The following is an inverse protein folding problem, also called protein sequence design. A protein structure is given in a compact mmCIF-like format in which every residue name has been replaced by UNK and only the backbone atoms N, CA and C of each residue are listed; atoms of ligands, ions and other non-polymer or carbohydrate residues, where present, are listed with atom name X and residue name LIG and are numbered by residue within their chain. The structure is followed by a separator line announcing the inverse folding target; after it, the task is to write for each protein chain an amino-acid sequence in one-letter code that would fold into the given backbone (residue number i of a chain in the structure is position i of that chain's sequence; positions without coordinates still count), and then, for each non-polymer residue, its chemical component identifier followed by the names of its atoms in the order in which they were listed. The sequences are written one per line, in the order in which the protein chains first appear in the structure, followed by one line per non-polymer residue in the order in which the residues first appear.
data_IF_952182611395
#
_entry.id   IF_952182611395
#
_cell.length_a   1.000
_cell.length_b   1.000
_cell.length_c   1.000
_cell.angle_alpha   90.00
_cell.angle_beta   90.00
_cell.angle_gamma   90.00
#
_symmetry.space_group_name_H-M   'P 1'
#
loop_
_entity.id
_entity.type
_entity.pdbx_description
1 polymer ?
#
# COMPACT_ATOMS: atom_id res chain seq x y z
N UNK A 1 -2.41 20.85 -21.67
CA UNK A 1 -1.35 20.14 -21.41
C UNK A 1 -1.66 19.82 -19.23
N UNK A 2 -1.96 20.58 -18.56
CA UNK A 2 -2.25 20.14 -16.99
C UNK A 2 -3.60 19.30 -16.37
N UNK A 3 -4.57 19.83 -17.54
CA UNK A 3 -5.75 19.05 -17.42
C UNK A 3 -5.90 18.04 -17.99
N UNK A 4 -5.14 17.61 -19.31
CA UNK A 4 -5.35 16.31 -19.62
C UNK A 4 -4.82 15.10 -18.85
N UNK A 5 -3.57 15.70 -18.50
CA UNK A 5 -2.89 14.66 -17.28
C UNK A 5 -3.27 14.30 -16.27
N UNK A 6 -4.17 15.31 -16.18
CA UNK A 6 -4.79 15.10 -14.25
C UNK A 6 -6.14 14.16 -14.52
N UNK A 7 -6.34 14.35 -15.79
CA UNK A 7 -7.51 12.72 -16.35
C UNK A 7 -6.81 11.67 -17.08
N UNK A 8 -6.20 12.00 -17.68
CA UNK A 8 -5.15 10.67 -17.56
C UNK A 8 -5.00 9.54 -15.78
N UNK A 9 -4.56 10.44 -14.96
CA UNK A 9 -4.24 10.15 -13.73
C UNK A 9 -5.63 9.34 -13.06
N UNK A 10 -6.48 9.96 -13.18
CA UNK A 10 -7.57 9.48 -12.59
C UNK A 10 -8.64 8.88 -12.90
N UNK A 11 -8.31 7.99 -14.45
CA UNK A 11 -8.76 7.26 -15.37
C UNK A 11 -7.82 5.94 -15.20
N UNK A 12 -6.58 5.98 -15.05
CA UNK A 12 -5.76 5.20 -14.22
C UNK A 12 -6.41 4.76 -12.60
N UNK A 13 -6.83 5.33 -11.83
CA UNK A 13 -7.42 5.45 -10.38
C UNK A 13 -8.87 4.37 -10.63
N UNK A 14 -9.37 5.15 -11.54
CA UNK A 14 -10.84 4.37 -11.40
C UNK A 14 -10.88 3.32 -12.01
N UNK A 15 -10.22 2.91 -13.42
CA UNK A 15 -9.62 1.75 -13.99
C UNK A 15 -9.27 0.37 -13.10
N UNK A 16 -8.49 0.92 -12.25
CA UNK A 16 -7.55 0.09 -11.37
C UNK A 16 -8.84 -0.26 -10.20
N UNK A 17 -9.24 0.82 -9.54
CA UNK A 17 -10.49 0.57 -8.51
C UNK A 17 -11.61 -0.14 -9.31
N UNK A 18 -12.24 -0.21 -10.03
CA UNK A 18 -13.32 -1.10 -10.99
C UNK A 18 -12.70 -2.75 -10.66
N UNK A 19 -11.66 -2.64 -11.99
CA UNK A 19 -10.96 -3.69 -11.68
C UNK A 19 -10.77 -4.78 -10.28
N UNK A 20 -10.18 -3.87 -9.22
CA UNK A 20 -9.99 -4.90 -8.03
C UNK A 20 -11.85 -4.69 -7.61
N UNK A 21 -12.42 -4.12 -7.27
CA UNK A 21 -14.17 -4.12 -7.21
C UNK A 21 -14.20 -5.45 -7.44
N UNK A 22 -14.19 -5.72 -9.13
CA UNK A 22 -14.87 -7.27 -9.74
C UNK A 22 -13.70 -8.10 -8.89
N UNK A 23 -12.06 -8.14 -8.87
CA UNK A 23 -11.98 -9.28 -8.42
C UNK A 23 -12.13 -9.49 -7.24
N UNK A 24 -11.88 -8.56 -6.09
CA UNK A 24 -12.00 -8.79 -4.73
C UNK A 24 -13.39 -9.11 -4.31
N UNK A 25 -14.16 -8.40 -5.44
CA UNK A 25 -15.64 -9.06 -4.91
C UNK A 25 -16.13 -10.48 -5.26
N UNK A 26 -15.39 -10.82 -6.09
CA UNK A 26 -15.44 -12.59 -6.69
C UNK A 26 -14.87 -13.09 -5.20
N UNK A 27 -13.62 -13.14 -5.29
CA UNK A 27 -12.65 -14.15 -4.19
C UNK A 27 -13.62 -13.49 -2.67
N UNK A 28 -14.15 -12.74 -2.48
CA UNK A 28 -15.16 -12.46 -1.01
C UNK A 28 -16.33 -13.93 -1.30
N UNK A 29 -16.89 -13.43 -2.32
CA UNK A 29 -18.21 -14.27 -2.69
C UNK A 29 -18.22 -15.61 -3.19
N UNK A 30 -16.69 -15.84 -3.57
CA UNK A 30 -16.86 -17.09 -3.77
C UNK A 30 -15.04 -17.84 -3.41
N UNK A 31 -14.81 -17.76 -1.74
CA UNK A 31 -13.37 -18.03 -1.24
C UNK A 31 -13.08 -19.49 -2.10
N UNK A 32 -13.60 -20.27 -2.49
CA UNK A 32 -13.27 -21.69 -3.27
C UNK A 32 -11.95 -21.31 -4.41
N UNK A 33 -12.12 -20.24 -4.84
CA UNK A 33 -11.09 -19.80 -6.45
C UNK A 33 -9.72 -19.71 -6.18
N UNK A 34 -9.56 -19.95 -4.63
CA UNK A 34 -7.93 -20.02 -4.27
C UNK A 34 -8.08 -21.32 -3.48
N UNK A 35 -8.68 -22.46 -3.60
CA UNK A 35 -8.67 -24.28 -3.34
C UNK A 35 -7.68 -24.71 -4.07
N UNK A 36 -6.59 -25.00 -3.48
CA UNK A 36 -5.73 -25.82 -4.29
C UNK A 36 -4.89 -24.70 -4.89
N UNK A 37 -4.94 -23.87 -4.80
CA UNK A 37 -3.77 -22.41 -5.21
C UNK A 37 -3.31 -21.98 -3.98
N UNK A 38 -4.28 -21.84 -2.82
CA UNK A 38 -3.35 -21.05 -1.97
C UNK A 38 -3.20 -22.51 -0.43
N UNK A 39 -2.15 -22.87 0.21
CA UNK A 39 -2.28 -23.93 1.21
C UNK A 39 -3.46 -23.02 2.43
N UNK A 40 -4.08 -23.65 2.68
CA UNK A 40 -5.28 -24.01 3.63
C UNK A 40 -5.02 -22.79 5.29
N UNK A 41 -3.93 -22.88 6.04
CA UNK A 41 -3.53 -21.93 6.79
C UNK A 41 -3.51 -20.32 6.67
N UNK A 42 -3.21 -20.02 5.01
CA UNK A 42 -2.61 -18.95 4.26
C UNK A 42 -4.46 -18.52 3.83
N UNK A 43 -5.41 -19.10 3.36
CA UNK A 43 -6.87 -18.57 2.86
C UNK A 43 -7.64 -17.41 3.73
N UNK A 44 -7.29 -17.55 5.01
CA UNK A 44 -8.24 -16.29 5.74
C UNK A 44 -7.31 -14.83 5.06
N UNK A 45 -6.19 -15.01 4.99
CA UNK A 45 -5.33 -14.09 5.13
C UNK A 45 -5.79 -13.70 3.30
N UNK A 46 -5.57 -14.65 2.64
CA UNK A 46 -6.28 -14.30 1.34
C UNK A 46 -7.43 -13.88 1.01
N UNK A 47 -8.50 -14.13 1.66
CA UNK A 47 -10.40 -13.32 2.11
C UNK A 47 -10.06 -12.32 2.37
N UNK A 48 -8.69 -11.71 3.58
CA UNK A 48 -9.02 -10.66 4.37
C UNK A 48 -8.12 -9.12 3.83
N UNK A 49 -7.13 -9.94 2.64
CA UNK A 49 -6.76 -9.64 1.54
C UNK A 49 -7.28 -8.65 0.75
N UNK A 50 -8.50 -9.20 0.13
CA UNK A 50 -9.44 -9.35 -0.72
C UNK A 50 -10.54 -8.34 -0.18
N UNK A 51 -11.01 -8.25 1.18
CA UNK A 51 -11.72 -7.46 1.73
C UNK A 51 -11.20 -5.90 1.86
N UNK A 52 -10.29 -6.09 2.35
CA UNK A 52 -9.14 -4.85 2.10
C UNK A 52 -9.16 -4.19 0.89
N UNK A 53 -8.74 -4.78 -0.08
CA UNK A 53 -9.22 -4.48 -1.69
C UNK A 53 -10.30 -3.74 -1.97
N UNK A 54 -11.44 -4.17 -1.32
CA UNK A 54 -12.70 -4.00 -1.89
C UNK A 54 -12.87 -2.64 -1.42
N UNK A 55 -12.46 -2.54 0.17
CA UNK A 55 -11.97 -1.33 1.11
C UNK A 55 -11.27 -0.07 -0.14
N UNK A 56 -10.05 -0.51 -0.41
CA UNK A 56 -9.13 0.42 -1.07
C UNK A 56 -9.74 0.99 -2.47
N UNK A 57 -10.81 -0.02 -3.34
CA UNK A 57 -11.07 0.46 -4.34
C UNK A 57 -12.40 1.27 -4.38
N UNK A 58 -13.43 0.98 -3.48
CA UNK A 58 -14.24 2.35 -2.96
C UNK A 58 -14.02 3.73 -2.42
N UNK A 59 -12.60 2.93 -1.47
CA UNK A 59 -11.85 4.59 -1.23
C UNK A 59 -11.30 5.23 -2.59
N UNK A 60 -11.09 4.59 -3.31
CA UNK A 60 -10.40 4.95 -4.38
C UNK A 60 -11.37 5.54 -5.44
N UNK A 61 -12.67 5.08 -6.39
CA UNK A 61 -13.26 5.78 -6.39
C UNK A 61 -13.94 7.14 -5.97
N UNK A 62 -13.91 6.85 -4.46
CA UNK A 62 -14.51 8.21 -3.52
C UNK A 62 -13.69 9.22 -3.87
N UNK A 63 -12.32 9.18 -3.65
CA UNK A 63 -10.91 9.93 -4.00
C UNK A 63 -11.45 10.61 -5.52
N UNK A 64 -11.70 9.78 -6.54
CA UNK A 64 -11.46 9.78 -7.68
C UNK A 64 -12.61 11.21 -8.10
N UNK A 65 -13.44 10.81 -7.61
CA UNK A 65 -14.18 11.58 -7.81
C UNK A 65 -15.14 12.67 -7.01
N UNK A 66 -14.25 13.08 -5.89
CA UNK A 66 -14.06 14.15 -4.89
C UNK A 66 -12.58 14.83 -5.18
N UNK A 67 -11.89 14.66 -5.59
CA UNK A 67 -10.82 15.32 -6.15
C UNK A 67 -11.19 15.90 -7.35
N UNK A 68 -12.32 16.50 -7.88
CA UNK A 68 -13.07 17.62 -8.38
C UNK A 68 -11.75 18.75 -8.31
N UNK A 69 -11.35 18.88 -7.03
CA UNK A 69 -9.89 20.04 -6.97
C UNK A 69 -8.99 19.10 -6.71
N UNK A 70 -7.33 19.60 -7.27
CA UNK A 70 -6.18 19.37 -6.85
C UNK A 70 -5.74 19.30 -5.76
N UNK A 71 -5.94 18.73 -4.95
CA UNK A 71 -6.00 18.61 -3.21
C UNK A 71 -4.62 17.63 -3.37
N UNK A 72 -3.18 18.02 -3.16
CA UNK A 72 -2.11 17.45 -2.91
C UNK A 72 -1.91 15.99 -1.77
N UNK A 73 -2.79 16.83 -0.70
CA UNK A 73 -3.29 15.43 0.36
C UNK A 73 -4.11 14.35 0.22
N UNK A 74 -4.68 14.67 -0.77
CA UNK A 74 -5.72 13.52 -1.25
C UNK A 74 -4.88 12.62 -2.41
N UNK A 75 -3.80 13.43 -3.57
CA UNK A 75 -3.31 12.81 -3.88
C UNK A 75 -2.00 11.95 -3.66
N UNK A 76 -1.56 12.28 -1.92
CA UNK A 76 -0.80 11.05 -1.54
C UNK A 76 -1.50 9.86 -0.64
N UNK A 77 -2.88 10.23 -0.29
CA UNK A 77 -3.63 9.06 0.40
C UNK A 77 -3.86 8.37 -1.06
N UNK A 78 -3.94 8.71 -2.19
CA UNK A 78 -4.58 7.53 -3.34
C UNK A 78 -2.78 6.82 -3.69
N UNK A 79 -2.03 7.45 -3.45
CA UNK A 79 -0.80 6.87 -4.00
C UNK A 79 -0.44 5.98 -3.02
N UNK A 80 -0.60 5.78 -1.85
CA UNK A 80 -0.54 4.87 -0.68
C UNK A 80 -1.67 3.40 -0.98
N UNK A 81 -3.22 4.20 -1.68
CA UNK A 81 -4.05 3.11 -1.71
C UNK A 81 -3.18 2.38 -3.08
N UNK A 82 -3.32 3.07 -4.21
CA UNK A 82 -2.13 2.33 -4.56
C UNK A 82 -0.91 1.54 -4.71
N UNK A 83 -0.55 1.81 -3.89
CA UNK A 83 0.99 0.94 -3.78
C UNK A 83 0.42 -0.54 -2.55
N UNK A 84 -0.82 -0.55 -1.98
CA UNK A 84 -1.14 -1.25 -1.25
C UNK A 84 -2.22 -2.28 -2.39
N UNK A 85 -2.78 -1.71 -3.50
CA UNK A 85 -3.21 -2.46 -4.49
C UNK A 85 -2.13 -3.04 -5.36
N UNK A 86 -0.74 -2.60 -5.84
CA UNK A 86 0.20 -3.08 -6.19
C UNK A 86 0.61 -4.32 -5.55
N UNK A 87 0.68 -4.26 -4.11
CA UNK A 87 1.23 -5.37 -2.98
C UNK A 87 0.43 -6.19 -3.22
N UNK A 88 -1.06 -6.34 -2.71
CA UNK A 88 -1.73 -6.81 -2.75
C UNK A 88 -1.93 -8.03 -3.98
N UNK A 89 -2.02 -7.37 -5.42
CA UNK A 89 -2.42 -7.79 -6.14
C UNK A 89 -0.80 -8.64 -6.79
N UNK A 90 0.16 -8.13 -6.43
CA UNK A 90 1.42 -8.85 -6.72
C UNK A 90 1.82 -9.70 -6.10
N UNK A 91 1.55 -10.00 -4.50
CA UNK A 91 1.53 -11.72 -3.92
C UNK A 91 0.64 -12.37 -4.87
N UNK A 92 -0.67 -12.39 -5.65
CA UNK A 92 -1.26 -13.41 -6.36
C UNK A 92 -0.71 -13.53 -7.56
N UNK A 93 0.01 -12.28 -8.11
CA UNK A 93 0.30 -13.08 -9.33
C UNK A 93 2.17 -13.69 -8.97
N UNK A 94 2.65 -13.48 -8.29
CA UNK A 94 3.97 -13.54 -7.82
C UNK A 94 3.96 -15.24 -7.30
N UNK A 95 2.79 -15.38 -6.54
CA UNK A 95 2.47 -16.93 -5.98
C UNK A 95 1.74 -17.92 -7.09
N UNK A 96 1.42 -17.29 -8.32
CA UNK A 96 1.36 -18.05 -9.35
C UNK A 96 -0.56 -18.79 -9.03
N UNK A 97 -1.50 -17.22 -8.12
CA UNK A 97 -2.35 -17.90 -8.12
C UNK A 97 -3.85 -18.17 -9.55
N UNK A 98 -3.63 -18.87 -10.11
CA UNK A 98 -3.84 -18.99 -11.71
C UNK A 98 -5.06 -19.55 -11.64
N UNK A 99 -6.40 -18.53 -10.98
CA UNK A 99 -7.82 -18.95 -11.79
C UNK A 99 -8.27 -18.32 -12.78
N UNK A 100 -9.29 -18.41 -12.56
CA UNK A 100 -10.04 -17.35 -13.80
C UNK A 100 -9.72 -15.59 -13.60
N UNK A 101 -9.63 -15.67 -13.08
CA UNK A 101 -9.32 -14.08 -12.50
C UNK A 101 -7.85 -13.43 -12.86
N UNK A 102 -6.80 -14.62 -12.77
CA UNK A 102 -5.38 -14.29 -12.76
C UNK A 102 -4.88 -13.10 -13.42
N UNK A 103 -5.47 -12.74 -14.75
CA UNK A 103 -5.39 -12.09 -15.79
C UNK A 103 -5.55 -10.36 -15.49
N UNK A 104 -6.65 -10.43 -14.63
CA UNK A 104 -7.16 -9.48 -13.82
C UNK A 104 -6.33 -8.64 -12.67
N UNK A 105 -5.64 -9.85 -11.95
CA UNK A 105 -4.48 -9.58 -11.22
C UNK A 105 -3.69 -8.52 -12.08
N UNK A 106 -3.04 -9.30 -12.93
CA UNK A 106 -2.07 -8.59 -13.92
C UNK A 106 -1.83 -7.19 -14.01
N UNK A 107 -4.18 -7.16 -14.77
CA UNK A 107 -4.34 -5.61 -15.16
C UNK A 107 -3.96 -5.04 -14.48
N UNK A 108 -4.37 -5.14 -12.68
CA UNK A 108 -4.81 -4.59 -11.78
C UNK A 108 -2.91 -4.23 -11.37
N UNK A 109 -2.64 -4.89 -11.27
CA UNK A 109 -0.89 -4.55 -10.67
C UNK A 109 -0.18 -4.04 -11.51
N UNK A 110 -0.48 -4.20 -12.76
CA UNK A 110 0.30 -3.25 -13.79
C UNK A 110 -0.39 -2.01 -13.94
N UNK A 111 -1.35 -1.91 -14.10
CA UNK A 111 -2.09 -0.31 -13.92
C UNK A 111 -1.21 0.17 -12.28
N UNK A 112 -1.80 0.03 -11.21
CA UNK A 112 -1.53 0.30 -9.87
C UNK A 112 0.07 0.97 -9.85
N UNK A 113 0.97 -0.23 -10.75
CA UNK A 113 2.62 0.34 -10.37
C UNK A 113 2.73 1.24 -11.37
N UNK A 114 2.33 1.64 -12.59
CA UNK A 114 2.82 2.40 -13.24
C UNK A 114 1.70 3.78 -13.01
N UNK A 115 0.94 3.79 -12.09
CA UNK A 115 -0.08 4.63 -11.92
C UNK A 115 1.05 5.29 -10.27
N UNK A 116 1.14 4.39 -9.53
CA UNK A 116 2.50 4.90 -8.98
C UNK A 116 3.28 6.10 -8.99
N UNK A 117 4.36 5.14 -10.11
CA UNK A 117 5.15 5.76 -10.79
C UNK A 117 4.85 7.38 -11.43
N UNK A 118 3.83 7.57 -12.25
CA UNK A 118 3.42 8.52 -12.78
C UNK A 118 2.82 9.71 -11.23
N UNK A 119 2.37 8.74 -10.41
CA UNK A 119 1.82 9.84 -9.32
C UNK A 119 2.74 10.45 -8.35
N UNK A 120 3.58 9.53 -7.91
CA UNK A 120 5.25 10.18 -7.58
C UNK A 120 6.06 11.02 -8.27
N UNK A 121 6.04 11.35 -9.52
CA UNK A 121 6.62 12.01 -10.18
C UNK A 121 5.76 13.34 -10.80
N UNK A 122 4.33 13.48 -10.81
CA UNK A 122 3.63 14.15 -10.65
C UNK A 122 4.17 14.88 -9.29
N UNK A 123 3.70 14.73 -8.18
CA UNK A 123 4.31 14.85 -7.12
C UNK A 123 4.92 15.96 -6.63
N UNK A 124 6.31 15.21 -6.88
CA UNK A 124 7.19 15.53 -6.72
C UNK A 124 8.12 16.83 -7.44
N UNK A 125 7.65 16.98 -8.83
CA UNK A 125 7.28 17.93 -9.81
C UNK A 125 6.70 18.94 -9.86
N UNK A 126 4.97 18.93 -8.80
CA UNK A 126 4.27 20.03 -8.97
C UNK A 126 4.78 20.53 -7.30
N UNK A 127 5.50 20.33 -5.98
CA UNK A 127 5.91 20.50 -4.71
C UNK A 127 6.65 21.58 -4.99
N UNK A 128 6.60 22.61 -4.70
CA UNK A 128 8.28 23.85 -4.57
C UNK A 128 8.65 23.41 -2.89
N UNK A 129 7.58 23.71 -2.21
CA UNK A 129 8.00 23.32 -1.27
C UNK A 129 7.17 22.72 0.48
N UNK A 130 7.69 21.70 1.16
CA UNK A 130 6.86 20.96 2.24
C UNK A 130 7.51 21.87 3.77
N UNK A 131 6.21 22.29 4.27
CA UNK A 131 6.63 22.77 5.90
C UNK A 131 5.80 21.33 6.51
N UNK A 132 6.69 20.49 8.01
CA UNK A 132 6.10 19.78 8.75
C UNK A 132 6.49 20.19 10.04
N UNK A 133 6.40 20.86 11.22
CA UNK A 133 7.08 21.00 12.10
C UNK A 133 8.29 19.60 12.77
N UNK A 134 8.94 20.15 13.47
CA UNK A 134 10.26 19.14 13.77
C UNK A 134 10.02 18.08 14.44
N UNK A 135 9.20 17.92 15.45
CA UNK A 135 8.70 17.22 16.13
C UNK A 135 8.23 16.04 15.38
N UNK A 136 7.00 16.48 14.67
CA UNK A 136 6.33 15.38 13.74
C UNK A 136 6.82 15.22 12.67
N UNK A 137 8.22 15.59 12.29
CA UNK A 137 8.28 15.01 10.84
C UNK A 137 9.37 13.77 12.00
N UNK A 138 10.58 14.49 13.22
CA UNK A 138 11.13 13.75 13.57
C UNK A 138 10.17 12.01 14.09
N UNK A 139 8.90 12.24 14.89
CA UNK A 139 8.63 11.28 15.11
C UNK A 139 7.89 10.36 14.13
N UNK A 140 7.39 10.87 12.80
CA UNK A 140 6.97 10.43 11.50
C UNK A 140 8.22 9.60 10.75
N UNK A 141 9.32 10.02 11.09
CA UNK A 141 10.68 9.39 10.28
C UNK A 141 11.03 8.08 11.44
N UNK A 142 10.96 8.04 12.50
CA UNK A 142 11.09 7.25 13.77
C UNK A 142 10.26 6.29 13.52
N UNK A 143 8.38 6.17 13.56
CA UNK A 143 7.65 5.83 13.73
C UNK A 143 7.78 4.61 11.74
N UNK A 144 8.10 5.32 11.32
CA UNK A 144 8.45 4.44 9.47
C UNK A 144 10.25 3.69 9.66
N UNK A 145 10.73 4.19 10.82
CA UNK A 145 12.32 3.16 10.48
C UNK A 145 11.77 1.64 11.50
N UNK A 146 10.45 2.08 12.00
CA UNK A 146 10.26 0.34 12.38
C UNK A 146 10.14 -0.73 11.83
N UNK A 147 9.01 -0.71 10.63
CA UNK A 147 9.01 -1.36 10.10
C UNK A 147 10.34 -2.18 9.54
N UNK A 148 11.35 -1.43 8.66
CA UNK A 148 12.70 -1.84 8.08
C UNK A 148 13.51 -2.51 9.37
N UNK A 149 13.24 -2.07 10.83
CA UNK A 149 14.27 -2.86 12.01
C UNK A 149 13.65 -3.47 12.21
N UNK A 150 12.22 -4.24 12.41
CA UNK A 150 11.32 -5.51 12.75
C UNK A 150 11.63 -6.39 11.58
N UNK A 151 10.95 -5.96 10.41
CA UNK A 151 10.57 -7.07 9.31
C UNK A 151 12.40 -7.14 8.55
N UNK A 152 13.15 -6.24 8.81
CA UNK A 152 14.17 -7.27 7.92
C UNK A 152 14.94 -8.50 8.72
N UNK A 153 15.43 -8.40 9.88
CA UNK A 153 15.54 -9.01 10.92
C UNK A 153 14.59 -10.53 10.58
N UNK A 154 13.41 -10.24 11.01
CA UNK A 154 12.48 -11.42 10.58
C UNK A 154 12.63 -12.38 9.28
N UNK A 155 12.63 -11.76 8.39
CA UNK A 155 12.43 -12.07 6.87
C UNK A 155 13.87 -12.64 6.49
N UNK A 156 15.29 -11.92 6.76
CA UNK A 156 16.07 -12.54 6.88
C UNK A 156 16.41 -13.70 7.62
N UNK A 157 15.87 -13.33 9.03
CA UNK A 157 16.40 -14.93 9.78
C UNK A 157 15.41 -16.20 9.53
N UNK A 158 14.11 -15.70 8.75
CA UNK A 158 13.25 -17.43 7.79
C UNK A 158 13.99 -17.72 6.83
N UNK A 159 14.89 -16.89 5.76
CA UNK A 159 15.35 -16.97 5.16
C UNK A 159 16.78 -18.13 5.02
N UNK A 160 17.92 -17.09 5.92
CA UNK A 160 18.90 -17.51 6.40
C UNK A 160 19.15 -19.20 6.48
N UNK A 161 18.20 -19.92 6.84
CA UNK A 161 18.31 -21.40 7.06
C UNK A 161 18.13 -22.43 5.85
N UNK A 162 16.96 -21.48 5.18
CA UNK A 162 16.48 -22.18 3.91
C UNK A 162 17.51 -21.94 2.70
N UNK A 163 18.17 -20.89 2.67
CA UNK A 163 19.32 -20.98 1.85
C UNK A 163 20.70 -21.99 2.39
N UNK A 164 20.80 -22.00 3.55
CA UNK A 164 21.61 -22.90 4.35
C UNK A 164 20.93 -24.76 3.65
N UNK A 165 19.96 -24.95 3.66
CA UNK A 165 19.11 -26.14 3.71
C UNK A 165 19.07 -25.97 1.99
N UNK A 166 19.07 -25.29 1.32
CA UNK A 166 18.56 -25.49 -0.28
C UNK A 166 17.69 -25.50 -0.80
N UNK A 167 16.64 -25.49 0.43
CA UNK A 167 15.26 -25.66 0.43
C UNK A 167 14.45 -24.54 -0.16
N UNK A 168 13.32 -24.57 -0.88
CA UNK A 168 12.51 -23.64 -1.29
C UNK A 168 11.38 -23.87 -0.51
N UNK A 169 10.40 -22.51 -0.86
CA UNK A 169 9.23 -22.47 0.09
C UNK A 169 8.42 -22.74 -0.63
N UNK A 170 7.39 -23.29 -1.01
CA UNK A 170 6.47 -23.36 -1.67
C UNK A 170 5.02 -22.07 -1.86
N UNK A 171 4.82 -21.73 -0.68
CA UNK A 171 3.37 -20.83 -0.69
C UNK A 171 4.98 -19.56 -0.17
N UNK A 172 3.56 -17.66 0.08
CA UNK A 172 4.28 -16.68 0.93
C UNK A 172 5.68 -16.25 0.44
N UNK A 173 6.23 -16.54 -0.61
CA UNK A 173 7.75 -16.21 -0.99
C UNK A 173 7.54 -14.92 -1.57
N UNK A 174 6.77 -14.87 -2.09
CA UNK A 174 6.39 -13.32 -2.83
C UNK A 174 6.50 -12.24 -1.59
N UNK A 175 6.07 -12.98 -0.57
CA UNK A 175 6.02 -11.35 0.62
C UNK A 175 7.11 -10.87 1.03
N UNK A 176 8.47 -11.97 1.03
CA UNK A 176 9.88 -11.64 1.34
C UNK A 176 10.20 -10.88 -0.05
N UNK A 177 9.88 -11.31 -1.63
CA UNK A 177 10.12 -10.31 -2.55
C UNK A 177 9.83 -9.21 -2.07
N UNK A 178 8.80 -9.03 -1.72
CA UNK A 178 8.19 -7.69 -2.21
C UNK A 178 8.64 -6.46 -0.51
N UNK A 179 8.68 -7.15 0.12
CA UNK A 179 8.90 -6.69 1.69
C UNK A 179 10.49 -6.11 1.68
N UNK A 180 10.83 -7.15 1.34
CA UNK A 180 12.72 -6.91 1.25
C UNK A 180 13.36 -5.85 0.19
N UNK A 181 12.33 -6.15 -1.40
CA UNK A 181 13.12 -5.25 -2.19
C UNK A 181 12.37 -4.18 -2.42
N UNK A 182 10.88 -3.71 -2.10
CA UNK A 182 10.72 -2.29 -2.12
C UNK A 182 10.05 -1.91 -1.05
N UNK A 183 9.22 -2.62 -0.34
CA UNK A 183 8.43 -2.12 0.96
C UNK A 183 9.45 -1.87 2.56
N UNK A 184 10.43 -1.90 2.87
CA UNK A 184 11.71 -2.45 3.68
C UNK A 184 12.19 -0.93 3.23
N UNK A 185 13.01 -0.80 1.97
CA UNK A 185 13.66 -0.32 1.47
C UNK A 185 13.04 1.13 0.95
N UNK A 186 11.86 1.55 0.65
CA UNK A 186 10.85 2.79 0.33
C UNK A 186 10.33 3.13 1.91
N UNK A 187 10.35 2.22 2.74
CA UNK A 187 10.25 3.32 4.34
C UNK A 187 11.69 3.26 4.94
N UNK A 188 13.14 3.25 4.54
CA UNK A 188 13.68 2.99 5.14
C UNK A 188 14.58 4.81 4.22
N UNK A 189 14.16 4.90 3.19
CA UNK A 189 14.63 5.77 2.26
C UNK A 189 14.06 6.96 2.09
N UNK A 190 12.58 6.84 2.49
CA UNK A 190 11.80 8.04 2.93
C UNK A 190 11.60 8.37 4.54
N UNK A 191 12.08 7.46 4.99
CA UNK A 191 12.49 7.47 6.82
C UNK A 191 14.23 8.32 6.69
N UNK A 192 14.72 8.24 6.04
CA UNK A 192 16.05 8.71 5.89
C UNK A 192 16.12 10.40 5.73
N UNK A 193 14.95 10.32 4.71
CA UNK A 193 15.09 11.25 4.04
C UNK A 193 14.09 12.20 4.69
N UNK A 194 13.50 11.90 5.79
CA UNK A 194 12.31 12.33 5.89
C UNK A 194 13.14 13.01 7.48
N UNK A 195 14.53 12.27 8.16
CA UNK A 195 14.67 12.82 9.33
C UNK A 195 16.19 13.72 8.67
N UNK A 196 16.35 13.79 7.46
CA UNK A 196 17.21 14.84 6.62
C UNK A 196 17.06 16.42 6.47
N UNK A 197 15.09 16.18 6.53
CA UNK A 197 14.55 17.15 6.14
C UNK A 197 13.96 17.87 4.59
N UNK A 198 14.53 16.70 3.95
CA UNK A 198 14.17 16.54 2.39
C UNK A 198 13.04 16.36 1.76
N UNK A 199 12.98 17.15 0.83
CA UNK A 199 11.30 17.07 0.42
C UNK A 199 10.39 16.10 -0.03
N UNK A 200 10.84 14.89 -0.18
CA UNK A 200 10.36 13.93 -0.96
C UNK A 200 10.45 12.98 0.30
N UNK A 201 11.01 13.12 1.50
CA UNK A 201 10.58 12.23 2.27
C UNK A 201 9.62 12.80 3.03
N UNK A 202 9.81 14.16 3.10
CA UNK A 202 8.63 14.75 3.80
C UNK A 202 7.06 14.36 3.20
N UNK A 203 6.97 14.81 1.75
CA UNK A 203 5.87 14.66 1.10
C UNK A 203 5.64 13.25 0.98
N UNK A 204 6.28 12.07 0.65
CA UNK A 204 5.89 11.02 0.39
C UNK A 204 5.31 9.80 1.65
N UNK A 205 6.15 10.47 2.87
CA UNK A 205 6.17 9.38 4.02
C UNK A 205 4.40 9.60 4.42
N UNK A 206 3.18 10.01 3.83
CA UNK A 206 2.35 9.46 4.34
C UNK A 206 1.53 8.63 3.63
N UNK A 207 1.72 8.34 2.61
CA UNK A 207 1.06 7.71 1.45
C UNK A 207 2.12 6.02 1.89
N UNK A 208 3.33 5.96 2.47
CA UNK A 208 4.12 4.65 2.60
C UNK A 208 3.25 4.47 4.47
N UNK A 209 2.56 5.33 5.03
CA UNK A 209 1.61 4.76 6.07
C UNK A 209 0.51 4.36 5.69
N UNK A 210 -0.17 5.07 4.79
CA UNK A 210 -1.48 4.29 4.37
C UNK A 210 -1.39 2.64 3.74
N UNK A 211 -0.19 2.78 2.97
CA UNK A 211 0.00 1.51 2.41
C UNK A 211 0.39 0.73 3.69
N UNK A 212 1.05 0.91 4.66
CA UNK A 212 1.44 -0.31 5.53
C UNK A 212 0.05 -0.12 6.95
N UNK A 213 -0.85 0.69 6.82
CA UNK A 213 -1.83 0.75 7.57
C UNK A 213 -2.98 -0.65 6.96
N UNK A 214 -2.74 -0.60 6.04
CA UNK A 214 -3.94 -1.19 4.49
C UNK A 214 -3.21 -2.58 4.78
N UNK A 215 -1.97 -3.38 4.56
CA UNK A 215 -1.41 -4.53 4.70
C UNK A 215 -1.39 -4.46 6.33
N UNK A 216 -1.02 -4.41 7.15
CA UNK A 216 -0.75 -4.79 8.37
C UNK A 216 -2.35 -4.82 8.84
N UNK A 217 -3.29 -3.94 8.50
CA UNK A 217 -4.98 -4.11 9.02
C UNK A 217 -5.53 -5.69 7.81
N UNK A 218 -5.15 -5.96 7.21
CA UNK A 218 -5.09 -7.68 6.62
C UNK A 218 -4.81 -8.11 6.97
N UNK A 219 -3.78 -8.33 7.55
CA UNK A 219 -3.11 -9.35 8.92
C UNK A 219 -3.95 -9.65 9.93
N UNK A 220 -4.69 -7.99 10.56
CA UNK A 220 -4.99 -8.37 11.57
C UNK A 220 -6.44 -8.76 11.37
N UNK A 221 -6.96 -8.65 10.37
CA UNK A 221 -8.57 -9.29 9.86
C UNK A 221 -8.64 -10.55 9.70
N UNK A 222 -7.40 -11.36 8.92
CA UNK A 222 -6.84 -12.39 8.68
C UNK A 222 -7.37 -13.09 10.26
N UNK A 223 -6.74 -12.72 11.33
CA UNK A 223 -7.34 -13.36 12.52
C UNK A 223 -9.17 -14.01 13.03
N UNK A 224 -9.75 -12.81 12.91
CA UNK A 224 -11.07 -13.27 12.76
C UNK A 224 -11.65 -14.06 11.77
N UNK A 225 -11.57 -13.83 10.26
CA UNK A 225 -11.32 -14.78 9.41
C UNK A 225 -10.95 -15.92 9.61
N UNK A 226 -9.84 -16.52 10.26
CA UNK A 226 -9.73 -17.85 10.64
C UNK A 226 -11.18 -18.43 10.66
N UNK A 227 -12.14 -18.21 11.44
CA UNK A 227 -13.59 -18.79 12.32
C UNK A 227 -14.42 -19.10 10.94
N UNK A 228 -14.49 -18.06 9.73
CA UNK A 228 -14.62 -18.92 8.45
C UNK A 228 -14.56 -20.16 7.80
N UNK A 229 -12.64 -20.29 8.19
CA UNK A 229 -12.27 -21.44 7.65
C UNK A 229 -12.05 -22.91 8.50
N UNK A 230 -12.67 -22.54 9.85
CA UNK A 230 -12.31 -23.84 10.30
C UNK A 230 -11.35 -23.67 11.63
N UNK A 231 -10.00 -22.66 11.24
CA UNK A 231 -9.49 -22.40 12.27
C UNK A 231 -9.55 -21.32 13.56
N UNK A 232 -8.56 -21.55 14.36
CA UNK A 232 -8.91 -20.96 15.26
C UNK A 232 -8.00 -19.43 15.56
N UNK A 233 -8.88 -18.86 15.95
CA UNK A 233 -8.58 -17.14 16.26
C UNK A 233 -7.23 -17.09 17.19
N UNK A 234 -6.73 -16.36 17.18
CA UNK A 234 -5.18 -15.88 18.27
C UNK A 234 -5.35 -14.60 18.70
N UNK A 235 -6.12 -14.37 19.72
CA UNK A 235 -5.81 -13.01 20.36
C UNK A 235 -4.68 -12.15 20.20
N UNK A 236 -3.47 -12.94 20.75
CA UNK A 236 -2.23 -12.57 20.56
C UNK A 236 -2.03 -11.75 19.38
N UNK A 237 -1.84 -12.38 18.26
CA UNK A 237 -1.74 -11.80 17.00
C UNK A 237 -2.49 -10.75 16.14
N UNK A 238 -3.56 -11.09 16.49
CA UNK A 238 -4.86 -9.94 16.16
C UNK A 238 -4.80 -8.81 17.30
N UNK A 239 -4.57 -8.61 17.96
CA UNK A 239 -4.40 -6.94 19.02
C UNK A 239 -2.65 -6.99 18.46
N UNK A 240 -1.95 -7.33 18.80
CA UNK A 240 -0.28 -7.46 18.16
C UNK A 240 -0.54 -6.47 16.86
N UNK A 241 -0.95 -7.48 15.41
CA UNK A 241 -1.40 -6.40 14.21
C UNK A 241 -2.44 -5.18 13.90
N UNK A 242 -3.19 -5.29 14.73
CA UNK A 242 -4.22 -4.06 14.90
C UNK A 242 -3.66 -2.90 15.10
N UNK A 243 -2.53 -3.31 16.90
CA UNK A 243 -2.26 -1.97 17.30
C UNK A 243 -1.08 -1.16 16.53
N UNK A 244 -0.43 -2.26 15.31
CA UNK A 244 0.79 -1.77 15.19
C UNK A 244 -0.01 -0.87 13.39
N UNK A 245 -1.60 -1.73 12.71
CA UNK A 245 -1.52 -0.81 11.59
C UNK A 245 -2.17 0.82 12.54
N UNK A 246 -2.92 0.38 13.67
CA UNK A 246 -3.45 1.98 13.99
C UNK A 246 -2.41 2.79 14.56
N UNK A 247 -1.29 2.44 15.10
CA UNK A 247 0.00 3.59 14.82
C UNK A 247 0.38 3.99 13.55
N UNK A 248 -0.03 3.46 12.45
CA UNK A 248 0.28 3.85 11.21
C UNK A 248 -0.52 4.81 10.88
N UNK A 249 -2.22 4.77 11.31
CA UNK A 249 -3.58 5.10 10.70
C UNK A 249 -2.61 6.75 11.79
N UNK A 250 -2.45 6.72 12.96
CA UNK A 250 -2.38 7.72 14.02
C UNK A 250 -0.98 8.32 13.16
N UNK A 251 0.09 7.99 12.80
CA UNK A 251 1.37 8.50 12.80
C UNK A 251 1.51 9.16 10.85
N UNK A 252 0.60 8.64 10.69
CA UNK A 252 -0.06 9.10 9.13
C UNK A 252 -0.90 10.25 8.73
N UNK A 253 -1.93 10.30 9.64
CA UNK A 253 -3.19 11.13 10.32
C UNK A 253 -2.38 12.29 10.67
N UNK A 254 -1.83 12.37 11.53
CA UNK A 254 -0.92 13.12 12.26
C UNK A 254 0.36 14.14 11.48
N UNK A 255 1.01 13.17 10.34
CA UNK A 255 1.82 14.16 9.30
C UNK A 255 1.08 14.82 8.27
N UNK A 256 -0.29 14.59 7.86
CA UNK A 256 -1.05 14.45 6.87
C UNK A 256 -1.95 16.10 7.28
N UNK A 257 -2.36 15.65 8.64
CA UNK A 257 -2.82 17.28 9.05
C UNK A 257 -1.93 17.95 9.31
N UNK A 258 -0.58 17.99 9.66
CA UNK A 258 0.22 19.03 9.75
C UNK A 258 0.86 19.07 9.02
N UNK A 259 1.20 18.71 7.67
CA UNK A 259 2.10 18.95 6.18
C UNK A 259 1.23 20.07 5.20
N UNK A 260 2.14 21.36 5.16
CA UNK A 260 1.95 22.11 4.15
C UNK A 260 2.63 21.69 3.38
N UNK A 261 2.12 22.30 2.00
CA UNK A 261 2.22 21.79 0.73
C UNK A 261 2.20 23.16 0.00
N UNK A 262 3.25 23.55 -0.60
CA UNK A 262 3.59 24.42 -1.39
C UNK A 262 3.37 24.10 -2.47
N UNK A 263 2.90 24.22 -3.72
CA UNK A 263 3.10 24.11 -4.85
C UNK A 263 3.43 25.07 -5.96
N UNK A 264 4.36 24.60 -7.12
CA UNK A 264 4.70 25.16 -8.08
C UNK A 264 3.49 26.15 -8.56
N UNK A 265 4.07 27.71 -8.41
CA UNK A 265 2.43 28.24 -9.14
C UNK A 265 3.27 27.73 -11.28
N UNK A 266 2.12 27.53 -12.00
CA UNK A 266 2.37 27.41 -13.19
C UNK A 266 2.17 29.41 -13.90
N UNK A 267 3.11 29.09 -14.33
CA UNK A 267 3.22 30.68 -15.48
C UNK A 267 1.62 30.30 -16.07
N UNK A 268 1.26 30.89 -15.71
CA UNK A 268 0.06 30.99 -16.97
C UNK A 268 -1.42 31.63 -16.03
N UNK A 269 -1.24 32.71 -16.42
CA UNK A 269 -2.41 33.82 -16.85
C UNK A 269 -1.80 35.38 -16.11
N UNK A 270 -0.94 35.43 -17.11
CA UNK A 270 -0.22 37.33 -17.49
C UNK A 270 0.42 37.14 -18.57
N UNK A 271 -1.13 37.76 -19.39
CA UNK A 271 -0.46 38.14 -21.29
C UNK A 271 -1.71 37.75 -21.74
N UNK A 272 -2.18 39.01 -21.94
CA UNK A 272 -2.62 40.00 -23.24
C UNK A 272 -4.21 39.67 -23.07
#
# INVERSE_FOLDING_TARGET
MSRERNIQRRVAWVLTAVLTLLASGAGIASPGIYSGLIEEPYLPGAFSQDAMSLGAALALLALAWAAGGSSPKLEIIVLGLLGYLAYAYGIYIIERVYNWLYLVYMAIFSIAVWALVYQVAALCRGTARVHLPKRVRLASAAGALLQPLMFYPLWIGMLVPLMAARQKIETIYSVFILDLCFIMPAFLILAVAAFRGRTPGVLLLPAAYVLGFALILSLAAAEPAKALFGARFDPAAFWSWLALSLLFLVLGALHLSRLRIVQVRGKGSQGG
#
